data_IF_845860697181
#
_entry.id   IF_845860697181
#
_cell.length_a   1.000
_cell.length_b   1.000
_cell.length_c   1.000
_cell.angle_alpha   90.00
_cell.angle_beta   90.00
_cell.angle_gamma   90.00
#
_symmetry.space_group_name_H-M   'P 1'
#
loop_
_entity.id
_entity.type
_entity.pdbx_description
1 polymer ?
#
# COMPACT_ATOMS: atom_id res chain seq x y z
N UNK A 1 -10.87 -18.20 -8.27
CA UNK A 1 -9.52 -17.02 -7.35
C UNK A 1 -8.88 -18.04 -7.12
N UNK A 2 -7.39 -17.97 -7.39
CA UNK A 2 -6.11 -18.79 -6.69
C UNK A 2 -6.10 -18.07 -5.48
N UNK A 3 -6.46 -18.87 -4.64
CA UNK A 3 -5.72 -18.50 -2.79
C UNK A 3 -4.17 -18.99 -2.60
N UNK A 4 -3.54 -17.77 -2.73
CA UNK A 4 -1.92 -17.67 -2.37
C UNK A 4 -2.04 -18.10 -0.98
N UNK A 5 -1.18 -18.93 -0.50
CA UNK A 5 -1.04 -19.32 0.95
C UNK A 5 0.44 -19.30 0.86
N UNK A 6 0.15 -18.07 1.69
CA UNK A 6 2.12 -17.54 2.16
C UNK A 6 2.21 -18.53 3.61
N UNK A 7 3.72 -19.06 3.66
CA UNK A 7 4.40 -19.66 4.83
C UNK A 7 5.07 -18.51 5.32
N UNK A 8 4.70 -18.38 6.83
CA UNK A 8 5.49 -17.42 7.57
C UNK A 8 7.14 -18.39 7.81
N UNK A 9 8.63 -17.49 7.44
CA UNK A 9 9.99 -18.02 7.97
C UNK A 9 10.29 -17.61 8.94
N UNK A 10 10.98 -18.74 9.49
CA UNK A 10 11.68 -18.21 10.94
C UNK A 10 13.01 -16.82 10.36
N UNK A 11 13.08 -15.97 11.19
CA UNK A 11 13.61 -15.04 11.06
C UNK A 11 15.04 -15.17 12.35
N UNK A 12 16.07 -14.70 12.16
CA UNK A 12 16.77 -14.54 12.90
C UNK A 12 16.99 -13.00 13.31
N UNK A 13 17.61 -12.74 14.65
CA UNK A 13 17.09 -11.65 14.76
C UNK A 13 17.44 -10.35 14.04
N UNK A 14 17.30 -9.20 13.85
CA UNK A 14 17.40 -8.45 13.41
C UNK A 14 18.59 -7.42 13.88
N UNK A 15 19.46 -7.10 13.58
CA UNK A 15 19.94 -5.52 14.10
C UNK A 15 19.25 -4.13 14.58
N UNK A 16 19.86 -4.01 15.84
CA UNK A 16 19.47 -2.49 16.43
C UNK A 16 18.07 -3.02 17.09
N UNK A 17 17.30 -4.11 17.04
CA UNK A 17 16.76 -4.40 18.16
C UNK A 17 15.15 -4.53 17.13
N UNK A 18 15.44 -4.32 16.01
CA UNK A 18 14.27 -4.27 14.65
C UNK A 18 13.46 -5.87 14.32
N UNK A 19 12.15 -6.12 14.17
CA UNK A 19 11.31 -7.02 14.23
C UNK A 19 11.15 -7.16 12.72
N UNK A 20 11.59 -8.49 11.84
CA UNK A 20 10.91 -8.63 11.15
C UNK A 20 10.10 -9.96 10.85
N UNK A 21 9.10 -9.97 9.50
CA UNK A 21 8.09 -11.28 9.60
C UNK A 21 8.78 -11.15 7.72
N UNK A 22 8.70 -12.79 7.11
CA UNK A 22 9.37 -12.98 6.20
C UNK A 22 8.19 -14.02 5.68
N UNK A 23 7.71 -13.88 4.98
CA UNK A 23 6.35 -14.97 4.01
C UNK A 23 6.67 -15.23 2.79
N UNK A 24 6.77 -16.59 2.24
CA UNK A 24 7.09 -17.32 1.10
C UNK A 24 5.76 -17.55 0.51
N UNK A 25 5.80 -17.52 -1.03
CA UNK A 25 4.52 -18.43 -1.31
C UNK A 25 5.89 -19.09 -2.64
N UNK A 26 5.87 -20.57 -2.27
CA UNK A 26 6.65 -21.15 -3.21
C UNK A 26 6.11 -21.27 -4.71
N UNK A 27 6.26 -21.31 -5.80
CA UNK A 27 6.25 -21.06 -7.38
C UNK A 27 6.61 -22.98 -7.63
N UNK A 28 7.77 -22.78 -7.46
CA UNK A 28 8.53 -24.64 -7.84
C UNK A 28 9.37 -24.97 -7.32
N UNK A 29 10.17 -26.11 -7.31
CA UNK A 29 11.44 -26.64 -6.58
C UNK A 29 12.24 -25.07 -6.44
N UNK A 30 12.59 -25.03 -5.22
CA UNK A 30 13.55 -24.01 -4.86
C UNK A 30 13.56 -22.35 -5.27
N UNK A 31 12.01 -22.84 -6.26
CA UNK A 31 11.47 -21.15 -6.32
C UNK A 31 10.54 -20.68 -5.81
N UNK A 32 10.88 -19.03 -5.27
CA UNK A 32 9.47 -18.36 -4.44
C UNK A 32 9.32 -16.90 -4.37
N UNK A 33 8.27 -16.57 -4.41
CA UNK A 33 8.37 -15.29 -3.89
C UNK A 33 8.32 -14.90 -2.49
N UNK A 34 9.33 -14.13 -2.05
CA UNK A 34 9.12 -13.45 -0.77
C UNK A 34 9.23 -12.02 -0.36
N UNK A 35 8.26 -11.94 0.91
CA UNK A 35 7.39 -10.75 1.40
C UNK A 35 8.58 -10.78 2.77
N UNK A 36 9.36 -9.33 2.61
CA UNK A 36 9.68 -9.40 4.17
C UNK A 36 8.99 -7.85 4.94
N UNK A 37 8.78 -7.84 5.28
CA UNK A 37 8.49 -6.27 6.20
C UNK A 37 9.13 -6.50 7.32
N UNK A 38 9.38 -5.01 7.61
CA UNK A 38 10.37 -5.09 8.38
C UNK A 38 10.14 -3.43 10.03
N UNK A 39 10.06 -3.63 10.33
CA UNK A 39 9.42 -2.90 11.67
C UNK A 39 10.74 -2.53 12.44
N UNK A 40 11.42 -1.22 12.58
CA UNK A 40 12.08 -0.44 13.87
C UNK A 40 11.97 0.10 14.90
N UNK A 41 12.56 -0.72 16.07
CA UNK A 41 12.53 -0.27 17.02
C UNK A 41 13.94 0.51 17.84
N UNK A 42 13.54 1.87 17.56
CA UNK A 42 14.33 2.63 17.28
C UNK A 42 13.67 4.09 18.22
N UNK A 43 14.59 4.81 18.97
CA UNK A 43 14.42 6.15 19.94
C UNK A 43 13.78 7.52 18.50
N UNK A 44 14.17 6.96 17.35
CA UNK A 44 14.02 7.73 16.45
C UNK A 44 12.89 8.30 15.94
N UNK A 45 12.20 9.00 16.08
CA UNK A 45 10.87 9.36 15.90
C UNK A 45 10.32 9.71 14.52
N UNK A 46 11.61 10.09 13.51
CA UNK A 46 11.17 9.95 11.74
C UNK A 46 10.74 8.55 11.24
N UNK A 47 11.08 7.54 12.48
CA UNK A 47 10.79 6.28 12.10
C UNK A 47 10.09 5.29 12.73
N UNK A 48 9.05 6.21 13.52
CA UNK A 48 7.75 5.57 14.11
C UNK A 48 6.67 5.64 12.75
N UNK A 49 6.22 4.11 13.23
CA UNK A 49 5.55 3.87 11.90
C UNK A 49 5.81 3.59 10.79
N UNK A 50 6.85 3.32 10.66
CA UNK A 50 7.38 3.25 9.16
C UNK A 50 8.14 1.94 9.35
N UNK A 51 7.35 1.08 7.88
CA UNK A 51 7.82 -0.90 7.87
C UNK A 51 7.96 -0.39 6.17
N UNK A 52 9.51 -0.87 6.49
CA UNK A 52 10.01 -1.26 5.00
C UNK A 52 9.30 -2.83 4.42
N UNK A 53 8.99 -2.70 3.28
CA UNK A 53 8.20 -3.84 2.69
C UNK A 53 9.43 -4.17 1.62
N UNK A 54 9.93 -5.00 1.33
CA UNK A 54 10.93 -5.68 0.48
C UNK A 54 10.36 -7.39 -0.52
N UNK A 55 9.98 -7.00 -1.94
CA UNK A 55 9.91 -8.31 -2.19
C UNK A 55 11.18 -8.53 -3.09
N UNK A 56 11.09 -10.31 -2.87
CA UNK A 56 11.98 -10.67 -3.75
C UNK A 56 11.19 -12.14 -4.46
N UNK A 57 12.39 -12.06 -6.08
CA UNK A 57 11.71 -12.90 -6.30
C UNK A 57 12.69 -14.06 -6.20
N UNK A 58 13.17 -15.19 -5.88
CA UNK A 58 14.21 -16.45 -5.46
C UNK A 58 14.36 -17.16 -6.98
N UNK A 59 14.92 -17.39 -7.44
CA UNK A 59 15.04 -18.26 -8.59
C UNK A 59 13.66 -18.66 -9.48
N UNK A 60 13.27 -17.22 -9.79
CA UNK A 60 12.34 -17.04 -10.84
C UNK A 60 12.59 -16.84 -12.33
N UNK A 61 13.65 -16.60 -12.50
CA UNK A 61 14.67 -16.12 -13.40
C UNK A 61 13.38 -16.66 -14.89
N UNK A 62 13.35 -17.79 -14.94
CA UNK A 62 12.43 -18.29 -16.24
C UNK A 62 11.14 -18.38 -16.42
N UNK A 63 10.65 -17.98 -15.07
CA UNK A 63 9.22 -17.52 -15.20
C UNK A 63 8.62 -15.67 -15.54
N UNK A 64 9.83 -15.12 -14.73
CA UNK A 64 10.20 -13.60 -15.23
C UNK A 64 10.94 -12.73 -16.14
N UNK A 65 11.80 -13.68 -16.98
CA UNK A 65 12.35 -13.63 -18.31
C UNK A 65 12.11 -12.54 -18.87
N UNK A 66 10.69 -12.07 -18.94
CA UNK A 66 9.98 -11.01 -20.06
C UNK A 66 9.70 -9.70 -19.01
N UNK A 67 9.64 -10.00 -17.97
CA UNK A 67 8.79 -9.01 -17.11
C UNK A 67 10.03 -7.87 -16.26
N UNK A 68 9.56 -6.98 -17.00
CA UNK A 68 10.37 -5.92 -16.34
C UNK A 68 9.47 -4.69 -15.63
N UNK A 69 8.63 -5.15 -15.42
CA UNK A 69 7.50 -4.05 -14.43
C UNK A 69 7.13 -5.07 -13.14
N UNK A 70 6.55 -4.57 -11.92
CA UNK A 70 6.10 -5.23 -11.23
C UNK A 70 4.34 -4.36 -11.37
N UNK A 71 3.32 -4.92 -11.04
CA UNK A 71 2.01 -4.34 -10.68
C UNK A 71 1.83 -4.57 -9.12
N UNK A 72 1.67 -3.39 -8.04
CA UNK A 72 1.02 -3.57 -7.19
C UNK A 72 -0.28 -3.26 -7.07
N UNK A 73 -0.97 -4.08 -6.28
CA UNK A 73 -2.92 -3.77 -6.48
C UNK A 73 -3.17 -3.72 -4.77
N UNK A 74 -2.82 -2.78 -4.44
CA UNK A 74 -2.95 -2.55 -3.16
C UNK A 74 -4.30 -1.86 -2.70
N UNK A 75 -5.07 -2.30 -1.75
CA UNK A 75 -6.80 -1.80 -1.20
C UNK A 75 -6.96 -1.89 0.25
N UNK A 76 -7.89 -1.31 0.69
CA UNK A 76 -8.33 -1.13 1.62
C UNK A 76 -9.36 -0.29 2.03
N UNK A 77 -10.19 -0.97 3.56
CA UNK A 77 -11.62 -0.34 3.83
C UNK A 77 -11.82 0.09 4.71
N UNK A 78 -12.02 1.12 5.40
CA UNK A 78 -12.48 2.16 6.20
C UNK A 78 -13.78 1.55 6.84
N UNK A 79 -13.79 1.96 8.15
CA UNK A 79 -14.86 1.75 8.68
C UNK A 79 -15.24 2.88 9.25
N UNK A 80 -16.90 3.62 10.07
CA UNK A 80 -17.37 4.55 10.12
C UNK A 80 -16.71 4.31 11.63
N UNK A 81 -15.89 5.66 12.15
CA UNK A 81 -15.58 5.05 13.70
C UNK A 81 -15.80 6.65 13.99
N UNK A 82 -16.67 7.31 13.67
CA UNK A 82 -17.12 9.00 14.03
C UNK A 82 -18.96 9.01 13.97
N UNK A 83 -18.94 9.32 14.70
CA UNK A 83 -21.12 9.75 15.03
C UNK A 83 -21.50 10.39 13.61
N UNK A 84 -20.65 11.22 12.62
CA UNK A 84 -20.95 11.92 11.91
C UNK A 84 -20.34 11.24 10.11
N UNK A 85 -21.13 10.66 9.73
CA UNK A 85 -20.69 10.33 8.38
C UNK A 85 -20.39 10.61 7.32
N UNK A 86 -21.00 11.99 7.42
CA UNK A 86 -20.24 13.07 6.20
C UNK A 86 -19.46 13.51 6.56
N UNK A 87 -19.48 14.44 7.87
CA UNK A 87 -17.72 14.96 8.58
C UNK A 87 -17.13 13.72 8.42
N UNK A 88 -16.79 12.41 8.41
CA UNK A 88 -15.44 11.83 8.57
C UNK A 88 -15.65 11.41 7.29
N UNK A 89 -16.61 11.07 6.09
CA UNK A 89 -16.12 11.47 5.06
C UNK A 89 -15.71 12.16 4.25
N UNK A 90 -15.61 13.28 4.76
CA UNK A 90 -14.98 14.76 4.03
C UNK A 90 -13.87 14.38 4.39
N UNK A 91 -13.14 14.37 5.05
CA UNK A 91 -11.57 13.93 5.21
C UNK A 91 -11.12 12.52 4.54
N UNK A 92 -11.71 11.46 4.33
CA UNK A 92 -11.42 10.19 4.21
C UNK A 92 -11.37 10.59 2.29
N UNK A 93 -10.03 10.21 1.33
CA UNK A 93 -9.69 10.42 0.14
C UNK A 93 -8.19 9.77 -0.04
N UNK A 94 -8.35 9.41 -1.15
CA UNK A 94 -6.57 9.27 -1.52
C UNK A 94 -5.93 10.24 -1.81
N UNK A 95 -4.33 10.84 -1.12
CA UNK A 95 -4.14 11.40 -1.45
C UNK A 95 -2.58 10.91 -2.23
N UNK A 96 -1.97 12.01 -3.08
CA UNK A 96 -0.78 11.63 -3.42
C UNK A 96 0.23 13.00 -4.20
N UNK A 97 1.30 12.76 -4.57
CA UNK A 97 2.49 13.73 -4.99
C UNK A 97 2.85 13.86 -5.82
N UNK A 98 3.25 14.35 -6.83
CA UNK A 98 4.27 14.16 -7.95
C UNK A 98 5.62 14.57 -7.54
N UNK A 99 6.71 13.62 -8.16
CA UNK A 99 7.80 14.14 -7.65
C UNK A 99 8.28 15.68 -7.99
N UNK A 100 9.47 16.28 -7.19
CA UNK A 100 9.90 17.40 -7.35
C UNK A 100 8.77 18.65 -6.80
N UNK A 101 7.44 17.85 -6.72
CA UNK A 101 6.73 19.21 -6.28
C UNK A 101 5.87 19.21 -4.85
N UNK A 102 5.84 20.13 -4.26
CA UNK A 102 5.64 20.32 -2.44
C UNK A 102 4.13 20.12 -2.64
N UNK A 103 3.56 20.59 -3.32
CA UNK A 103 1.69 20.06 -3.23
C UNK A 103 1.39 18.71 -3.44
N UNK A 104 0.51 18.99 -2.35
CA UNK A 104 -0.08 17.46 -1.97
C UNK A 104 -1.43 17.29 -3.13
N UNK A 105 -1.62 16.58 -4.10
CA UNK A 105 -3.02 15.86 -4.64
C UNK A 105 -3.89 15.08 -4.22
N UNK A 106 -5.07 15.61 -4.25
CA UNK A 106 -6.65 14.48 -3.25
C UNK A 106 -7.27 14.13 -4.48
N UNK A 107 -7.92 12.99 -4.63
CA UNK A 107 -8.96 12.59 -5.49
C UNK A 107 -10.37 13.27 -5.19
N UNK A 108 -10.19 14.26 -4.37
CA UNK A 108 -11.40 15.21 -3.36
C UNK A 108 -12.50 14.58 -2.52
N UNK A 109 -12.54 15.22 -2.13
CA UNK A 109 -13.53 15.31 -0.79
C UNK A 109 -15.08 14.73 -1.87
N UNK A 110 -15.71 13.52 -1.55
CA UNK A 110 -16.90 13.18 -1.76
C UNK A 110 -17.83 12.60 -1.64
N UNK A 111 -18.86 12.53 -1.36
CA UNK A 111 -19.25 11.42 -0.92
C UNK A 111 -20.18 10.11 -2.02
N UNK A 112 -19.54 10.48 -3.09
CA UNK A 112 -19.69 9.28 -4.41
C UNK A 112 -18.29 8.68 -4.66
N UNK A 113 -18.21 7.71 -5.37
CA UNK A 113 -17.10 7.33 -5.82
C UNK A 113 -16.51 7.95 -6.43
N UNK A 114 -15.01 7.67 -6.40
CA UNK A 114 -14.09 8.56 -7.71
C UNK A 114 -12.79 7.64 -8.09
N UNK A 115 -12.42 7.54 -9.40
CA UNK A 115 -11.41 7.12 -9.84
C UNK A 115 -10.49 8.15 -10.56
N UNK A 116 -9.25 7.79 -11.07
CA UNK A 116 -8.56 8.57 -11.57
C UNK A 116 -6.87 7.75 -11.81
N UNK A 117 -6.89 7.70 -13.42
CA UNK A 117 -5.67 7.52 -14.15
C UNK A 117 -4.76 8.34 -13.97
N UNK A 118 -3.36 8.02 -13.44
CA UNK A 118 -2.16 8.77 -13.70
C UNK A 118 -0.90 8.04 -14.28
N UNK A 119 -0.72 8.08 -15.57
CA UNK A 119 -0.03 8.44 -16.46
C UNK A 119 1.20 8.70 -16.15
N UNK A 120 1.87 9.49 -15.71
CA UNK A 120 3.11 10.41 -14.68
C UNK A 120 3.47 9.86 -13.45
N UNK A 121 4.65 9.55 -13.45
CA UNK A 121 5.35 9.18 -12.41
C UNK A 121 5.00 9.56 -11.06
N UNK A 122 4.58 8.89 -9.68
CA UNK A 122 3.70 9.32 -8.37
C UNK A 122 5.12 8.95 -7.71
N UNK A 123 5.41 10.01 -6.55
CA UNK A 123 6.17 9.72 -5.21
C UNK A 123 5.80 9.03 -3.91
N UNK A 124 4.41 9.27 -4.12
CA UNK A 124 3.95 8.33 -2.95
C UNK A 124 2.30 8.36 -3.23
N UNK A 125 1.37 7.48 -2.72
CA UNK A 125 0.19 7.37 -2.32
C UNK A 125 -0.44 6.78 -0.94
N UNK A 126 -1.19 7.83 -0.91
CA UNK A 126 -1.86 7.57 0.78
C UNK A 126 -3.17 7.47 0.95
N UNK A 127 -3.84 6.44 1.42
CA UNK A 127 -5.06 5.82 1.95
C UNK A 127 -4.89 6.98 3.15
N UNK A 128 -6.02 8.35 3.00
CA UNK A 128 -6.08 9.08 3.94
C UNK A 128 -7.48 9.16 4.78
N UNK A 129 -7.76 9.08 6.21
CA UNK A 129 -8.67 9.38 6.72
C UNK A 129 -8.35 10.34 7.84
N UNK A 130 -9.68 10.58 9.12
CA UNK A 130 -9.53 11.80 9.49
C UNK A 130 -8.27 11.97 10.46
N UNK A 131 -7.92 10.61 11.18
CA UNK A 131 -7.06 10.85 11.97
C UNK A 131 -5.54 9.49 11.46
N UNK A 132 -6.19 9.08 10.62
CA UNK A 132 -4.88 7.97 10.44
C UNK A 132 -4.55 8.30 8.64
N UNK A 133 -3.65 7.76 8.45
CA UNK A 133 -3.25 7.76 7.34
C UNK A 133 -2.44 6.47 6.77
N UNK A 134 -2.00 5.46 5.43
CA UNK A 134 -1.67 4.70 5.40
C UNK A 134 -0.85 5.07 3.95
N UNK A 135 0.50 5.16 3.99
CA UNK A 135 1.33 5.64 2.83
C UNK A 135 1.88 4.84 2.33
N UNK A 136 2.11 4.42 0.99
CA UNK A 136 2.87 3.31 -0.44
C UNK A 136 3.93 4.16 -0.65
N UNK A 137 4.97 4.39 -0.23
CA UNK A 137 6.68 4.92 -0.55
C UNK A 137 7.16 3.94 -1.83
N UNK A 138 7.32 4.45 -2.49
CA UNK A 138 8.59 3.71 -3.46
C UNK A 138 9.81 4.34 -3.46
N UNK A 139 10.91 4.04 -3.60
CA UNK A 139 11.92 4.76 -3.25
C UNK A 139 12.02 5.45 -4.97
N UNK A 140 11.80 4.63 -6.16
CA UNK A 140 12.22 4.78 -7.37
C UNK A 140 10.85 5.57 -8.36
N UNK A 141 10.05 6.04 -6.50
CA UNK A 141 8.41 6.43 -8.10
C UNK A 141 7.86 5.49 -8.22
N UNK A 142 6.26 5.12 -8.45
CA UNK A 142 5.38 4.63 -9.17
C UNK A 142 4.81 5.45 -10.61
N UNK A 143 4.68 4.20 -11.30
CA UNK A 143 3.86 4.99 -12.44
C UNK A 143 2.49 4.58 -12.89
N UNK A 144 1.74 4.91 -13.94
CA UNK A 144 0.37 4.58 -14.11
C UNK A 144 -0.50 3.87 -13.15
N UNK A 145 -0.40 4.37 -11.96
CA UNK A 145 -1.23 4.79 -10.72
C UNK A 145 -2.61 5.12 -11.27
N UNK A 146 -3.77 3.65 -11.22
CA UNK A 146 -5.32 3.61 -11.47
C UNK A 146 -5.44 3.51 -9.77
N UNK A 147 -5.90 4.78 -9.06
CA UNK A 147 -6.33 5.31 -7.98
C UNK A 147 -8.23 5.53 -7.67
N UNK A 148 -8.68 4.70 -7.15
CA UNK A 148 -10.07 4.40 -6.65
C UNK A 148 -10.68 4.62 -5.13
N UNK A 149 -12.11 4.89 -5.38
CA UNK A 149 -12.33 4.66 -4.12
C UNK A 149 -14.21 4.74 -3.91
N UNK A 150 -14.48 3.77 -3.28
CA UNK A 150 -16.17 3.83 -3.31
C UNK A 150 -16.44 4.38 -2.05
N UNK A 151 -17.25 5.25 -1.99
CA UNK A 151 -18.19 5.48 -0.73
C UNK A 151 -19.22 4.23 -0.70
N UNK A 152 -19.23 3.81 0.94
CA UNK A 152 -20.30 3.32 0.91
C UNK A 152 -21.90 4.21 1.68
N UNK A 153 -22.53 3.25 1.62
CA UNK A 153 -23.91 4.13 1.70
C UNK A 153 -24.43 4.89 3.49
N UNK A 154 -24.53 5.51 3.51
CA UNK A 154 -24.64 6.75 5.03
C UNK A 154 -25.70 5.49 5.70
N UNK A 155 -25.22 5.42 7.07
CA UNK A 155 -25.60 4.18 7.59
C UNK A 155 -25.22 2.63 7.71
N UNK A 156 -24.18 2.39 6.91
CA UNK A 156 -23.38 1.37 6.64
C UNK A 156 -22.19 1.45 7.96
N UNK A 157 -21.57 0.19 8.44
CA UNK A 157 -20.48 0.18 8.63
C UNK A 157 -19.15 0.67 8.63
N UNK A 158 -19.43 0.59 7.05
CA UNK A 158 -18.27 0.92 6.03
C UNK A 158 -18.13 2.35 5.82
N UNK A 159 -17.45 2.95 5.92
CA UNK A 159 -17.35 4.34 5.60
C UNK A 159 -16.81 4.43 3.62
N UNK A 160 -15.48 4.06 3.18
CA UNK A 160 -14.77 3.77 2.44
C UNK A 160 -14.16 2.56 2.03
N UNK A 161 -14.31 1.93 0.65
CA UNK A 161 -13.39 0.95 0.47
C UNK A 161 -12.15 1.87 -0.53
N UNK A 162 -11.32 2.18 -0.79
CA UNK A 162 -9.32 2.06 -1.41
C UNK A 162 -9.29 0.95 -2.37
N UNK A 163 -8.70 1.79 -3.39
CA UNK A 163 -7.78 1.14 -4.47
C UNK A 163 -6.81 1.71 -4.92
N UNK A 164 -5.72 1.56 -4.94
CA UNK A 164 -4.60 1.65 -5.79
C UNK A 164 -4.16 0.63 -6.80
N UNK A 165 -3.83 0.94 -7.96
CA UNK A 165 -3.24 -0.30 -8.73
C UNK A 165 -1.88 0.81 -9.15
N UNK A 166 -0.48 0.09 -9.32
CA UNK A 166 0.34 0.95 -9.47
C UNK A 166 1.43 0.11 -10.07
N UNK A 167 2.31 0.48 -10.82
CA UNK A 167 3.51 -0.15 -11.60
C UNK A 167 5.04 0.40 -10.58
N UNK A 168 5.79 -0.60 -10.07
CA UNK A 168 6.87 -0.21 -10.00
C UNK A 168 7.76 -0.55 -10.91
#
# INVERSE_FOLDING_TARGET
TLDYVFTAQPVAGEADGAKSVVMRLPVAEGAYLEYRYLIYNTEAPERDYLVDFDVRLVNMAPEMANQTQIQIDWANTTFQNEKGFQNENMYTTISYRFPGESSIEDLGMSEKSKSKSISTSVNWVAFKQQFFSSAFIAPQNVTNANLAFDTAAPGSELLKSFSAQMTV
#
